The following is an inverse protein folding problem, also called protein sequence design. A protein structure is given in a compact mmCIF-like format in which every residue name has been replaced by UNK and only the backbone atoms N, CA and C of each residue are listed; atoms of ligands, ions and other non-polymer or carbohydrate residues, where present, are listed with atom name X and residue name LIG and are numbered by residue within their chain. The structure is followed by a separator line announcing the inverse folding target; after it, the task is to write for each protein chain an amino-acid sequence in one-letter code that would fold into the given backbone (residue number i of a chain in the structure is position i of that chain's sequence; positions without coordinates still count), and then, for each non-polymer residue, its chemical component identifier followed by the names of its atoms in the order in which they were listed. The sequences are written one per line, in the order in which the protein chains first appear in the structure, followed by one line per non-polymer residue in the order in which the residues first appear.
data_IF_354431762164
#
_entry.id   IF_354431762164
#
_cell.length_a   1.000
_cell.length_b   1.000
_cell.length_c   1.000
_cell.angle_alpha   90.00
_cell.angle_beta   90.00
_cell.angle_gamma   90.00
#
_symmetry.space_group_name_H-M   'P 1'
#
loop_
_entity.id
_entity.type
_entity.pdbx_description
1 polymer ?
#
# COMPACT_ATOMS: atom_id res chain seq x y z
N UNK A 1 -13.17 1.94 7.37
CA UNK A 1 -13.32 1.23 6.41
C UNK A 1 -12.37 -0.29 7.15
N UNK A 2 -12.85 -0.83 7.21
CA UNK A 2 -11.66 -2.47 7.61
C UNK A 2 -11.01 -2.55 6.11
N UNK A 3 -9.98 -2.75 5.94
CA UNK A 3 -9.19 -3.39 4.79
C UNK A 3 -9.61 -5.36 4.87
N UNK A 4 -10.07 -5.47 3.06
CA UNK A 4 -10.33 -6.76 3.67
C UNK A 4 -9.02 -7.92 2.93
N UNK A 5 -8.23 -8.58 3.43
CA UNK A 5 -7.19 -9.14 3.56
C UNK A 5 -7.22 -10.75 2.45
N UNK A 6 -8.44 -10.97 2.29
CA UNK A 6 -9.02 -11.82 1.77
C UNK A 6 -9.54 -11.09 -0.08
N UNK A 7 -9.02 -10.13 -0.01
CA UNK A 7 -9.18 -9.80 -1.49
C UNK A 7 -8.52 -9.36 -2.17
N UNK A 8 -6.86 -8.99 -1.40
CA UNK A 8 -5.88 -9.20 -2.01
C UNK A 8 -5.36 -10.67 -2.17
N UNK A 9 -5.52 -11.31 -1.32
CA UNK A 9 -4.83 -12.68 -1.28
C UNK A 9 -6.04 -13.46 -3.00
N UNK A 10 -6.96 -13.38 -2.92
CA UNK A 10 -7.93 -14.09 -3.80
C UNK A 10 -7.13 -12.98 -5.40
N UNK A 11 -6.99 -12.01 -5.61
CA UNK A 11 -7.03 -11.21 -6.48
C UNK A 11 -5.10 -11.89 -7.03
N UNK A 12 -4.74 -11.72 -6.03
CA UNK A 12 -3.31 -12.94 -6.48
C UNK A 12 -3.12 -14.41 -6.70
N UNK A 13 -4.21 -15.08 -6.08
CA UNK A 13 -4.53 -16.19 -6.68
C UNK A 13 -5.32 -16.42 -7.90
N UNK A 14 -6.08 -15.73 -7.86
CA UNK A 14 -6.29 -15.41 -10.00
C UNK A 14 -5.37 -15.14 -11.13
N UNK A 15 -3.98 -14.70 -10.30
CA UNK A 15 -3.49 -14.39 -11.59
C UNK A 15 -2.21 -15.72 -11.44
N UNK A 16 -2.17 -16.13 -10.41
CA UNK A 16 -0.84 -16.85 -10.38
C UNK A 16 -1.13 -18.76 -10.14
N UNK A 17 -2.84 -18.55 -10.10
CA UNK A 17 -3.48 -20.07 -9.93
C UNK A 17 -2.99 -20.60 -8.53
N UNK A 18 -2.69 -22.16 -8.60
CA UNK A 18 -2.91 -22.84 -7.10
C UNK A 18 -1.69 -22.97 -6.89
N UNK A 19 -0.46 -22.21 -6.97
CA UNK A 19 0.57 -22.36 -6.54
C UNK A 19 0.62 -20.65 -5.11
N UNK A 20 0.50 -21.65 -4.29
CA UNK A 20 0.69 -21.57 -2.89
C UNK A 20 1.78 -20.31 -2.46
N UNK A 21 2.71 -20.80 -3.18
CA UNK A 21 4.67 -20.51 -2.40
C UNK A 21 4.41 -19.21 -3.41
N UNK A 22 3.60 -18.80 -4.76
CA UNK A 22 4.08 -17.79 -5.85
C UNK A 22 2.54 -16.65 -5.25
N UNK A 23 1.60 -16.84 -4.68
CA UNK A 23 1.22 -16.43 -3.83
C UNK A 23 1.38 -15.81 -2.79
N UNK A 24 2.30 -16.40 -2.06
CA UNK A 24 2.98 -15.77 -0.65
C UNK A 24 4.18 -14.92 -0.69
N UNK A 25 5.15 -15.36 -2.85
CA UNK A 25 6.55 -14.35 -2.55
C UNK A 25 5.67 -12.91 -2.91
N UNK A 26 4.94 -13.15 -3.92
CA UNK A 26 3.89 -11.58 -3.98
C UNK A 26 3.39 -11.27 -3.38
N UNK A 27 2.75 -11.58 -2.18
CA UNK A 27 2.38 -10.59 -1.39
C UNK A 27 3.21 -10.43 -0.55
N UNK A 28 4.61 -10.91 -0.03
CA UNK A 28 5.59 -10.02 0.45
C UNK A 28 6.69 -9.21 -0.37
N UNK A 29 6.55 -9.22 -1.54
CA UNK A 29 7.04 -8.16 -2.68
C UNK A 29 5.98 -6.62 -2.42
N UNK A 30 4.47 -6.99 -2.65
CA UNK A 30 4.15 -6.20 -2.45
C UNK A 30 3.46 -4.66 -0.89
N UNK A 31 3.97 -6.08 0.00
CA UNK A 31 4.11 -5.56 1.41
C UNK A 31 5.46 -4.63 1.48
N UNK A 32 6.32 -5.26 1.23
CA UNK A 32 7.99 -4.82 1.37
C UNK A 32 8.21 -3.34 0.44
N UNK A 33 6.87 -2.88 -1.43
CA UNK A 33 6.96 -2.27 -1.89
C UNK A 33 6.14 -1.10 -1.38
N UNK A 34 5.13 -1.41 -0.59
CA UNK A 34 4.27 -0.47 -0.38
C UNK A 34 4.89 0.27 1.27
N UNK A 35 5.48 -0.51 2.16
CA UNK A 35 6.44 -0.32 3.23
C UNK A 35 7.65 1.10 2.87
N UNK A 36 8.40 0.85 1.66
CA UNK A 36 9.31 1.45 1.18
C UNK A 36 8.85 3.02 0.63
N UNK A 37 7.51 3.15 0.43
CA UNK A 37 6.90 4.10 -0.24
C UNK A 37 6.72 5.05 0.86
N UNK A 38 6.10 4.44 2.21
CA UNK A 38 6.18 4.94 3.20
C UNK A 38 6.83 5.65 3.88
N UNK A 39 8.39 4.60 4.00
CA UNK A 39 9.06 4.93 4.48
C UNK A 39 9.80 6.84 3.53
N UNK A 40 9.60 6.70 2.47
CA UNK A 40 9.89 7.58 1.42
C UNK A 40 9.13 8.82 1.90
N UNK A 41 8.12 8.73 2.07
CA UNK A 41 6.81 9.95 2.67
C UNK A 41 7.35 10.18 4.02
N UNK A 42 7.74 9.44 4.71
CA UNK A 42 8.09 9.75 5.91
C UNK A 42 8.81 10.65 6.06
N UNK A 43 10.13 10.78 5.15
CA UNK A 43 11.18 11.11 4.66
C UNK A 43 11.34 12.51 3.87
N UNK A 44 10.20 12.64 3.27
CA UNK A 44 9.96 13.72 2.12
C UNK A 44 10.53 15.35 2.92
N UNK A 45 11.68 15.58 2.56
CA UNK A 45 11.79 17.35 2.96
C UNK A 45 10.91 18.42 2.14
N UNK A 46 10.06 17.82 1.21
CA UNK A 46 9.59 19.14 0.08
C UNK A 46 8.31 18.22 -0.10
N UNK A 47 7.31 18.73 -0.74
CA UNK A 47 5.43 18.46 -1.10
C UNK A 47 6.28 17.65 -2.36
N UNK A 48 7.20 18.09 -3.76
CA UNK A 48 7.47 17.05 -4.39
C UNK A 48 7.97 15.42 -4.42
N UNK A 49 9.46 15.63 -2.77
CA UNK A 49 9.04 14.24 -2.38
C UNK A 49 7.80 12.99 -2.20
N UNK A 50 7.01 13.74 -0.94
CA UNK A 50 5.49 13.38 -0.80
C UNK A 50 4.86 13.19 -1.87
N UNK A 51 4.48 13.91 -2.71
CA UNK A 51 4.00 13.39 -4.35
C UNK A 51 4.22 12.27 -4.85
N UNK A 52 5.52 12.28 -5.35
CA UNK A 52 5.90 11.32 -6.08
C UNK A 52 5.95 9.87 -4.88
N UNK A 53 6.08 10.09 -3.78
CA UNK A 53 6.14 8.76 -2.99
C UNK A 53 4.20 8.23 -2.96
N UNK A 54 3.97 9.28 -2.76
CA UNK A 54 2.33 8.89 -2.36
C UNK A 54 1.69 8.58 -4.17
N UNK A 55 2.27 8.90 -5.05
CA UNK A 55 1.88 8.31 -6.03
C UNK A 55 2.09 7.04 -6.63
N UNK A 56 3.46 6.94 -5.72
CA UNK A 56 3.95 5.47 -6.20
C UNK A 56 3.22 4.37 -5.15
N UNK A 57 2.87 4.72 -4.06
CA UNK A 57 1.87 4.18 -3.04
C UNK A 57 0.63 3.75 -3.52
N UNK A 58 0.12 5.07 -4.54
CA UNK A 58 -0.85 4.73 -5.30
C UNK A 58 -1.11 3.46 -6.30
N UNK A 59 -0.51 3.42 -6.86
CA UNK A 59 0.38 2.75 -8.32
C UNK A 59 0.11 1.63 -7.87
N UNK A 60 1.02 0.82 -6.52
CA UNK A 60 1.64 -0.01 -6.19
C UNK A 60 0.56 -0.82 -5.37
N UNK A 61 -0.76 0.05 -4.59
CA UNK A 61 -1.77 -0.46 -4.13
C UNK A 61 -3.31 -1.20 -6.03
N UNK A 62 -3.13 -0.23 -6.49
CA UNK A 62 -3.93 -0.71 -7.56
C UNK A 62 -3.17 -1.64 -8.29
N UNK A 63 -2.10 -2.31 -8.56
CA UNK A 63 -1.30 -3.36 -9.30
C UNK A 63 -1.53 -4.03 -8.73
N UNK A 64 -2.03 -4.50 -7.55
CA UNK A 64 -2.63 -5.28 -6.50
C UNK A 64 -4.24 -5.72 -6.20
N UNK A 65 -4.60 -4.79 -6.81
CA UNK A 65 -6.50 -4.54 -6.38
C UNK A 65 -6.69 -4.17 -4.78
N UNK A 66 -5.53 -3.69 -4.23
CA UNK A 66 -5.66 -3.15 -2.58
C UNK A 66 -5.87 -1.90 -2.79
N UNK A 67 -7.12 -1.81 -2.26
CA UNK A 67 -8.45 -0.17 -2.93
C UNK A 67 -8.33 0.57 -2.06
N UNK A 68 -8.31 -0.02 -0.20
CA UNK A 68 -8.33 0.17 0.34
C UNK A 68 -7.01 1.40 0.87
N UNK A 69 -6.47 0.70 0.18
CA UNK A 69 -4.76 1.54 0.75
C UNK A 69 -4.15 2.83 -0.86
N UNK A 70 -4.99 2.30 -1.81
CA UNK A 70 -5.02 2.91 -3.09
C UNK A 70 -5.44 4.30 -2.72
N UNK A 71 -6.78 4.65 -1.74
CA UNK A 71 -7.72 5.26 -1.40
C UNK A 71 -7.11 5.98 -0.33
N UNK A 72 -6.10 5.98 0.32
CA UNK A 72 -5.68 6.07 1.78
C UNK A 72 -4.20 6.86 0.83
N UNK A 73 -3.78 6.71 0.12
CA UNK A 73 -2.89 7.07 -1.13
C UNK A 73 -3.10 8.53 -1.46
N UNK A 74 -4.42 8.11 -2.21
CA UNK A 74 -5.03 9.64 -2.32
C UNK A 74 -5.44 10.45 -1.46
N UNK A 75 -5.97 10.51 -0.02
CA UNK A 75 -6.05 11.35 0.63
C UNK A 75 -4.87 11.72 1.52
N UNK A 76 -3.71 10.90 0.84
CA UNK A 76 -2.46 12.02 0.71
C UNK A 76 -1.76 12.84 -0.14
N UNK A 77 -2.65 12.25 -0.95
CA UNK A 77 -2.41 13.32 -2.65
C UNK A 77 -3.15 14.73 -2.39
N UNK A 78 -4.44 14.51 -2.12
CA UNK A 78 -5.10 15.35 -1.85
C UNK A 78 -5.28 16.11 -0.58
N UNK A 79 -4.51 15.74 0.11
CA UNK A 79 -4.15 16.12 1.75
C UNK A 79 -2.86 16.99 1.62
N UNK A 80 -2.57 17.57 3.41
CA UNK A 80 -1.44 18.74 3.39
C UNK A 80 -0.46 17.63 3.60
N UNK A 81 0.61 17.93 2.41
CA UNK A 81 1.95 16.88 2.49
C UNK A 81 2.58 17.01 3.83
N UNK A 82 2.82 15.79 4.61
CA UNK A 82 3.17 15.45 6.06
C UNK A 82 2.39 14.83 7.02
N UNK A 83 0.91 15.11 6.85
CA UNK A 83 0.22 15.00 7.43
C UNK A 83 0.35 13.36 8.29
N UNK A 84 0.40 13.81 9.30
CA UNK A 84 0.86 12.31 10.53
C UNK A 84 -0.44 11.44 10.74
N UNK A 85 -1.75 12.01 10.29
CA UNK A 85 -2.98 11.22 10.28
C UNK A 85 -3.07 10.39 9.40
N UNK A 86 -3.16 10.90 7.97
CA UNK A 86 -2.94 9.67 6.98
C UNK A 86 -2.03 8.80 6.59
N UNK A 87 -0.58 9.33 7.50
CA UNK A 87 0.40 8.64 7.35
C UNK A 87 0.27 6.99 8.65
N UNK A 88 -0.31 7.41 9.65
CA UNK A 88 -0.73 6.25 10.33
C UNK A 88 -1.58 5.79 9.94
N UNK A 89 -2.86 5.87 9.35
CA UNK A 89 -3.31 4.95 8.38
C UNK A 89 -3.04 4.48 7.46
N UNK A 90 -1.98 4.88 6.90
CA UNK A 90 -1.20 3.78 5.77
C UNK A 90 -0.58 2.82 6.25
N UNK A 91 0.73 3.38 7.82
CA UNK A 91 1.32 2.12 8.18
C UNK A 91 0.20 0.95 8.64
N UNK A 92 -0.82 1.51 9.41
CA UNK A 92 -1.67 0.67 9.91
C UNK A 92 -2.47 -0.37 8.69
N UNK A 93 -2.64 -0.30 7.77
CA UNK A 93 -3.44 -0.73 6.38
C UNK A 93 -2.01 -1.64 6.37
N UNK A 94 -0.91 -1.13 6.18
CA UNK A 94 0.35 -1.94 5.71
C UNK A 94 0.23 -3.11 7.12
N UNK A 95 0.65 -2.63 8.19
CA UNK A 95 0.60 -3.81 8.58
C UNK A 95 0.02 -4.75 9.19
N UNK A 96 -1.83 -4.80 8.86
CA UNK A 96 -2.91 -5.79 8.26
C UNK A 96 -2.95 -6.23 7.24
N UNK A 97 -2.05 -6.20 6.65
CA UNK A 97 -1.64 -6.95 4.95
C UNK A 97 -0.36 -7.89 5.43
N UNK A 98 0.43 -7.23 6.42
CA UNK A 98 1.33 -7.97 6.76
C UNK A 98 0.79 -9.51 8.13
N UNK A 99 -0.28 -8.91 8.88
CA UNK A 99 -0.67 -9.92 9.30
C UNK A 99 -1.72 -11.03 9.17
N UNK A 100 -2.75 -10.43 8.10
CA UNK A 100 -3.48 -11.68 7.19
C UNK A 100 -2.40 -12.69 6.45
#
# INVERSE_FOLDING_TARGET
MAYDPGALTASLAAAVGNDSGLVDELRGAFIESAARQLDLMNRARCDANWTIAAARLKSVAASFGANGLAALADEALEGAPGDPVVRRKIAAAIDDFAAG
#
